data_IF_250035707727
#
_entry.id   IF_250035707727
#
_cell.length_a   1.000
_cell.length_b   1.000
_cell.length_c   1.000
_cell.angle_alpha   90.00
_cell.angle_beta   90.00
_cell.angle_gamma   90.00
#
_symmetry.space_group_name_H-M   'P 1'
#
loop_
_entity.id
_entity.type
_entity.pdbx_description
1 polymer ?
#
# COMPACT_ATOMS: atom_id res chain seq x y z
N UNK A 1 1.98 23.16 29.59
CA UNK A 1 0.59 21.30 28.83
C UNK A 1 1.31 20.39 29.30
N UNK A 2 -0.05 19.57 29.70
CA UNK A 2 0.45 18.01 29.33
C UNK A 2 0.27 18.09 28.11
N UNK A 3 1.50 17.57 26.86
CA UNK A 3 1.57 17.17 26.04
C UNK A 3 0.97 15.95 25.97
N UNK A 4 -0.41 15.79 25.11
CA UNK A 4 -1.35 14.83 24.62
C UNK A 4 -0.86 14.20 23.21
N UNK A 5 -0.15 12.99 23.22
CA UNK A 5 0.57 12.75 21.67
C UNK A 5 -0.93 11.87 21.62
N UNK A 6 -0.67 10.80 19.59
CA UNK A 6 -1.91 9.96 19.58
C UNK A 6 -1.09 8.43 19.88
N UNK A 7 0.07 8.33 20.37
CA UNK A 7 0.29 6.82 20.72
C UNK A 7 -0.27 6.17 19.51
N UNK A 8 -0.35 4.96 20.09
CA UNK A 8 -1.89 3.58 19.35
C UNK A 8 -2.86 4.16 18.98
N UNK A 9 -3.23 5.01 19.63
CA UNK A 9 -4.66 5.55 19.69
C UNK A 9 -5.09 6.40 17.36
N UNK A 10 -6.42 5.92 17.07
CA UNK A 10 -6.50 6.36 15.73
C UNK A 10 -6.71 8.06 15.70
N UNK A 11 -6.52 8.78 15.15
CA UNK A 11 -5.77 10.00 14.84
C UNK A 11 -7.42 11.05 15.15
N UNK A 12 -8.53 10.03 14.88
CA UNK A 12 -9.92 10.35 15.71
C UNK A 12 -10.46 10.97 16.53
N UNK A 13 -9.54 9.73 17.57
CA UNK A 13 -9.77 9.61 19.58
C UNK A 13 -8.84 10.59 19.13
N UNK A 14 -7.38 10.82 19.12
CA UNK A 14 -6.48 11.61 19.48
C UNK A 14 -6.59 12.91 19.22
N UNK A 15 -7.67 13.88 18.35
CA UNK A 15 -7.87 14.78 17.93
C UNK A 15 -9.50 15.30 18.78
N UNK A 16 -9.95 14.07 19.19
CA UNK A 16 -11.37 14.27 19.82
C UNK A 16 -10.45 15.03 21.25
N UNK A 17 -9.46 14.40 21.72
CA UNK A 17 -9.26 14.72 23.18
C UNK A 17 -8.27 15.92 23.25
N UNK A 18 -7.85 15.67 22.07
CA UNK A 18 -6.78 17.47 22.60
C UNK A 18 -8.13 18.53 22.07
N UNK A 19 -8.98 18.27 20.97
CA UNK A 19 -9.95 19.49 20.84
C UNK A 19 -10.49 19.73 22.01
N UNK A 20 -11.18 18.80 22.90
CA UNK A 20 -11.67 18.63 24.55
C UNK A 20 -10.58 19.74 25.53
N UNK A 21 -9.52 19.40 25.30
CA UNK A 21 -8.51 20.46 26.19
C UNK A 21 -8.72 21.70 25.87
N UNK A 22 -8.50 21.97 24.59
CA UNK A 22 -8.39 23.33 24.02
C UNK A 22 -10.15 24.11 24.44
N UNK A 23 -10.76 23.12 24.33
CA UNK A 23 -12.60 23.73 24.99
C UNK A 23 -12.22 24.35 26.16
N UNK A 24 -11.97 23.26 27.02
CA UNK A 24 -11.97 23.24 28.78
C UNK A 24 -10.61 24.51 28.85
N UNK A 25 -9.75 24.91 27.88
CA UNK A 25 -9.03 25.83 28.33
C UNK A 25 -10.16 27.35 27.89
N UNK A 26 -10.74 27.20 26.53
CA UNK A 26 -11.00 28.46 26.69
C UNK A 26 -12.59 28.74 27.68
N UNK A 27 -13.13 27.84 27.99
CA UNK A 27 -13.94 27.52 29.71
C UNK A 27 -13.39 28.73 30.55
N UNK A 28 -12.11 27.71 31.17
CA UNK A 28 -11.41 28.45 32.09
C UNK A 28 -10.59 30.13 31.80
N UNK A 29 -10.20 30.48 30.34
CA UNK A 29 -10.04 31.53 30.07
C UNK A 29 -11.05 32.12 28.92
N UNK A 30 -11.85 32.65 29.49
CA UNK A 30 -12.82 33.38 28.67
C UNK A 30 -11.88 34.56 27.56
N UNK A 31 -12.16 34.93 26.51
CA UNK A 31 -11.45 35.96 26.01
C UNK A 31 -12.00 36.98 26.14
N UNK A 32 -12.11 38.20 25.77
CA UNK A 32 -13.05 39.34 25.93
C UNK A 32 -13.11 39.55 24.25
N UNK A 33 -14.71 40.01 24.13
CA UNK A 33 -14.89 40.15 23.02
C UNK A 33 -14.93 41.60 22.63
N UNK A 34 -14.25 41.76 21.59
CA UNK A 34 -14.26 42.77 20.91
C UNK A 34 -13.34 43.04 19.53
N UNK A 35 -14.21 44.02 18.51
CA UNK A 35 -14.43 44.13 17.26
C UNK A 35 -12.88 44.71 16.87
N UNK A 36 -11.72 45.15 17.45
CA UNK A 36 -10.68 45.65 17.20
C UNK A 36 -9.83 44.29 16.69
N UNK A 37 -9.04 45.10 15.46
CA UNK A 37 -8.03 44.30 14.20
C UNK A 37 -6.84 43.45 15.25
N UNK A 38 -6.68 43.92 16.35
CA UNK A 38 -5.67 42.57 16.93
C UNK A 38 -6.42 41.59 17.48
N UNK A 39 -7.88 41.28 18.04
CA UNK A 39 -8.57 40.45 18.52
C UNK A 39 -8.41 38.96 16.94
N UNK A 40 -7.96 39.76 16.07
CA UNK A 40 -8.05 38.98 15.06
C UNK A 40 -6.89 38.46 14.94
N UNK A 41 -5.79 38.95 15.19
CA UNK A 41 -4.39 38.94 14.73
C UNK A 41 -4.37 37.84 16.49
N UNK A 42 -4.66 38.34 16.99
CA UNK A 42 -4.31 37.09 18.69
C UNK A 42 -4.99 35.35 18.10
N UNK A 43 -6.61 35.82 17.30
CA UNK A 43 -7.07 34.49 17.22
C UNK A 43 -6.11 33.75 15.74
N UNK A 44 -5.72 34.38 14.94
CA UNK A 44 -4.68 33.73 14.45
C UNK A 44 -3.92 32.71 14.43
N UNK A 45 -2.89 33.57 15.59
CA UNK A 45 -1.45 33.13 16.12
C UNK A 45 -2.15 31.36 17.00
N UNK A 46 -3.80 31.81 17.75
CA UNK A 46 -4.12 30.80 18.25
C UNK A 46 -4.26 29.66 17.43
N UNK A 47 -4.64 30.00 16.28
CA UNK A 47 -5.03 29.05 15.74
C UNK A 47 -3.98 28.41 14.78
N UNK A 48 -2.84 29.08 14.29
CA UNK A 48 -1.55 28.31 14.31
C UNK A 48 -0.77 27.36 15.20
N UNK A 49 -0.94 27.94 16.36
CA UNK A 49 -0.74 27.20 17.40
C UNK A 49 -1.04 25.84 17.57
N UNK A 50 -2.80 25.71 17.78
CA UNK A 50 -3.35 24.54 17.84
C UNK A 50 -3.07 23.71 16.49
N UNK A 51 -3.11 24.23 14.96
CA UNK A 51 -2.02 23.06 14.36
C UNK A 51 -1.01 22.72 14.56
N UNK A 52 -0.16 23.38 15.31
CA UNK A 52 1.43 22.79 15.16
C UNK A 52 1.29 22.16 16.76
N UNK A 53 0.34 22.54 17.60
CA UNK A 53 0.19 21.37 19.14
C UNK A 53 -0.51 20.32 18.42
N UNK A 54 -1.35 20.03 17.15
CA UNK A 54 -1.91 18.87 16.97
C UNK A 54 -1.04 18.44 15.54
N UNK A 55 0.10 18.72 14.65
CA UNK A 55 1.11 17.96 14.05
C UNK A 55 2.34 17.36 15.33
N UNK A 56 2.16 18.07 16.12
CA UNK A 56 3.94 17.52 16.65
C UNK A 56 3.09 16.27 17.46
N UNK A 57 1.83 16.26 17.88
CA UNK A 57 1.43 15.30 19.00
C UNK A 57 1.31 13.80 17.86
N UNK A 58 0.89 14.25 16.90
CA UNK A 58 0.88 12.99 15.61
C UNK A 58 2.25 11.53 15.88
N UNK A 59 1.62 10.46 15.58
CA UNK A 59 2.51 9.67 15.29
C UNK A 59 3.40 9.85 14.39
N UNK A 60 5.21 9.31 14.39
CA UNK A 60 5.71 9.71 13.38
C UNK A 60 5.56 9.36 11.89
N UNK A 61 4.51 8.28 11.66
CA UNK A 61 4.37 7.24 10.69
C UNK A 61 3.69 8.80 9.80
N UNK A 62 3.36 9.71 10.14
CA UNK A 62 2.36 11.11 9.66
C UNK A 62 3.55 11.62 9.14
N UNK A 63 5.23 11.48 9.52
CA UNK A 63 6.12 12.51 8.92
C UNK A 63 5.72 13.08 7.44
N UNK A 64 5.38 12.78 6.62
CA UNK A 64 5.29 12.99 5.39
C UNK A 64 3.18 14.09 5.59
N UNK A 65 3.01 13.44 5.47
CA UNK A 65 1.51 14.12 6.12
C UNK A 65 2.03 15.62 6.89
N UNK A 66 2.61 15.64 7.82
CA UNK A 66 2.79 17.09 8.41
C UNK A 66 3.83 17.48 7.37
N UNK A 67 5.45 17.52 6.95
CA UNK A 67 5.48 18.40 5.87
C UNK A 67 4.72 18.61 4.96
N UNK A 68 3.81 18.07 3.87
CA UNK A 68 2.99 18.86 3.44
C UNK A 68 2.36 19.61 3.48
N UNK A 69 1.48 19.41 4.86
CA UNK A 69 1.19 20.37 5.60
C UNK A 69 1.44 21.73 5.71
N UNK A 70 2.89 21.54 6.40
CA UNK A 70 4.00 22.72 6.63
C UNK A 70 3.99 23.55 5.71
N UNK A 71 4.24 22.90 4.34
CA UNK A 71 4.87 23.62 2.64
C UNK A 71 3.62 24.39 2.30
N UNK A 72 2.02 24.51 3.00
CA UNK A 72 0.91 25.08 1.74
C UNK A 72 1.37 26.63 2.36
N UNK A 73 0.80 27.49 1.38
CA UNK A 73 0.58 29.21 1.59
C UNK A 73 -0.63 29.25 0.90
N UNK A 74 -1.64 29.78 1.56
CA UNK A 74 -1.58 29.74 3.19
C UNK A 74 -1.66 28.66 4.06
N UNK A 75 -1.10 28.67 5.58
CA UNK A 75 -0.99 27.08 5.82
C UNK A 75 -2.28 26.89 6.26
N UNK A 76 -2.48 25.49 6.13
CA UNK A 76 -3.81 25.52 6.74
C UNK A 76 -4.28 25.25 7.88
N UNK A 77 -5.83 25.12 8.02
CA UNK A 77 -6.46 25.02 9.59
C UNK A 77 -6.03 23.75 9.56
N UNK A 78 -6.41 23.50 11.44
CA UNK A 78 -6.14 22.56 12.03
C UNK A 78 -7.16 21.63 11.78
N UNK A 79 -8.31 21.94 11.04
CA UNK A 79 -9.76 21.05 10.75
C UNK A 79 -9.69 20.68 9.36
N UNK A 80 -8.78 21.49 8.33
CA UNK A 80 -7.83 20.64 6.72
C UNK A 80 -6.70 19.61 7.27
N UNK A 81 -6.19 20.50 7.96
CA UNK A 81 -5.01 19.52 8.37
C UNK A 81 -5.36 17.71 9.35
N UNK A 82 -6.50 18.19 10.00
CA UNK A 82 -7.42 17.00 10.52
C UNK A 82 -7.80 15.70 9.61
N UNK A 83 -8.50 16.65 8.15
CA UNK A 83 -9.04 15.99 7.28
C UNK A 83 -7.56 15.29 6.34
N UNK A 84 -7.00 16.07 6.29
CA UNK A 84 -6.05 14.95 5.33
C UNK A 84 -5.27 13.93 6.15
N UNK A 85 -5.05 13.97 7.79
CA UNK A 85 -4.34 13.02 8.07
C UNK A 85 -5.52 11.76 8.03
N UNK A 86 -6.38 11.85 8.60
CA UNK A 86 -7.70 10.95 8.58
C UNK A 86 -8.01 10.57 7.39
N UNK A 87 -7.90 11.16 6.08
CA UNK A 87 -7.46 10.55 4.57
C UNK A 87 -6.46 9.46 4.65
N UNK A 88 -5.00 10.15 5.03
CA UNK A 88 -3.88 9.32 4.96
C UNK A 88 -4.15 8.22 5.79
N UNK A 89 -4.59 8.06 7.01
CA UNK A 89 -4.45 7.19 7.77
C UNK A 89 -5.94 5.80 7.20
N UNK A 90 -6.54 6.52 6.69
CA UNK A 90 -7.39 5.45 6.05
C UNK A 90 -6.65 4.68 4.41
N UNK A 91 -6.15 5.57 4.00
CA UNK A 91 -5.17 5.01 2.61
C UNK A 91 -4.02 3.93 3.53
N UNK A 92 -3.70 4.12 4.16
CA UNK A 92 -2.42 3.21 5.16
C UNK A 92 -2.69 2.38 5.25
N UNK A 93 -3.87 1.90 5.62
CA UNK A 93 -5.10 0.65 6.06
C UNK A 93 -5.69 0.06 4.86
N UNK A 94 -5.63 0.60 3.48
CA UNK A 94 -5.32 0.21 1.97
C UNK A 94 -4.19 -0.53 1.93
N UNK A 95 -3.14 0.35 1.90
CA UNK A 95 -1.76 -0.04 1.08
C UNK A 95 -1.23 -0.98 1.72
N UNK A 96 -1.11 -1.43 3.21
CA UNK A 96 -0.98 -2.43 3.94
C UNK A 96 -1.78 -3.87 3.65
N UNK A 97 -2.75 -3.67 2.80
CA UNK A 97 -3.54 -5.06 1.99
C UNK A 97 -3.21 -4.65 0.57
N UNK A 98 -2.55 -3.71 -0.43
CA UNK A 98 -2.43 -3.83 -1.63
C UNK A 98 -1.04 -3.85 -1.75
N UNK A 99 -0.20 -4.26 -0.62
CA UNK A 99 1.21 -4.42 -1.15
C UNK A 99 1.63 -6.08 -1.72
N UNK A 100 0.32 -7.09 -2.55
CA UNK A 100 0.39 -7.83 -3.48
C UNK A 100 -0.38 -7.37 -4.78
N UNK A 101 -0.43 -6.04 -5.09
CA UNK A 101 -0.87 -5.84 -6.55
C UNK A 101 0.26 -5.16 -7.41
N UNK A 102 1.53 -4.87 -7.86
CA UNK A 102 2.28 -4.36 -9.07
C UNK A 102 2.58 -5.55 -9.99
N UNK A 103 1.96 -6.07 -10.73
CA UNK A 103 1.84 -6.73 -12.14
C UNK A 103 1.02 -6.35 -12.84
N UNK A 104 0.67 -5.82 -14.09
CA UNK A 104 1.35 -5.95 -15.30
C UNK A 104 1.02 -4.89 -16.13
N UNK A 105 1.62 -3.94 -17.07
CA UNK A 105 1.60 -4.07 -18.65
C UNK A 105 3.01 -3.61 -18.93
N UNK A 106 3.27 -5.10 -19.92
CA UNK A 106 4.67 -5.07 -20.99
C UNK A 106 4.33 -4.69 -22.24
N UNK A 107 4.65 -3.54 -23.08
CA UNK A 107 4.76 -3.71 -24.34
C UNK A 107 6.15 -3.21 -25.00
N UNK A 108 6.86 -4.13 -25.41
CA UNK A 108 8.45 -4.18 -26.30
C UNK A 108 8.51 -3.20 -27.05
N UNK A 109 9.84 -2.11 -27.47
CA UNK A 109 10.34 -2.22 -28.35
C UNK A 109 11.65 -2.49 -28.45
N UNK A 110 12.35 -3.41 -29.23
CA UNK A 110 14.46 -3.46 -29.07
C UNK A 110 14.90 -1.99 -29.66
N UNK A 111 15.90 -1.47 -28.86
CA UNK A 111 17.19 -1.62 -29.06
C UNK A 111 18.57 -1.84 -28.23
N UNK A 112 19.67 -2.48 -29.17
CA UNK A 112 20.45 -2.67 -28.59
C UNK A 112 21.59 -1.94 -28.31
N UNK A 113 22.42 -1.66 -27.29
CA UNK A 113 23.47 -0.73 -26.58
C UNK A 113 24.22 -1.12 -25.33
N UNK A 114 25.65 -1.24 -25.57
CA UNK A 114 26.46 -1.67 -24.26
C UNK A 114 26.43 -0.57 -22.96
N UNK A 115 25.91 -0.55 -21.61
CA UNK A 115 26.89 0.08 -21.07
C UNK A 115 26.62 -0.49 -19.31
N UNK A 116 27.72 -1.00 -18.29
CA UNK A 116 28.14 -1.74 -17.43
C UNK A 116 27.07 -1.00 -15.80
N UNK A 117 26.97 -2.43 -14.93
CA UNK A 117 27.02 -2.00 -13.90
C UNK A 117 25.56 -1.84 -12.97
N UNK A 118 24.81 -3.28 -12.70
CA UNK A 118 24.27 -2.90 -11.48
C UNK A 118 23.76 -4.47 -10.62
N UNK A 119 24.14 -3.78 -9.20
CA UNK A 119 23.92 -5.08 -8.18
C UNK A 119 22.47 -5.22 -8.22
N UNK A 120 22.69 -6.98 -8.26
CA UNK A 120 21.67 -7.89 -8.28
C UNK A 120 20.86 -7.82 -6.70
N UNK A 121 19.82 -7.93 -6.84
CA UNK A 121 19.63 -7.86 -5.37
C UNK A 121 18.91 -9.94 -5.42
N UNK A 122 19.92 -10.01 -3.97
CA UNK A 122 20.08 -11.03 -3.79
C UNK A 122 18.19 -11.71 -3.88
N UNK A 123 18.00 -12.35 -5.02
CA UNK A 123 16.17 -13.44 -5.02
C UNK A 123 17.06 -14.80 -3.86
N UNK A 124 16.43 -14.74 -3.15
CA UNK A 124 16.38 -16.54 -2.49
C UNK A 124 15.27 -17.23 -3.28
N UNK A 125 16.40 -18.19 -4.05
CA UNK A 125 15.98 -19.62 -4.68
C UNK A 125 15.11 -20.30 -3.85
N UNK A 126 14.01 -20.39 -3.69
CA UNK A 126 12.98 -21.16 -3.42
C UNK A 126 13.01 -22.46 -3.80
N UNK A 127 13.69 -23.28 -3.68
CA UNK A 127 13.44 -24.84 -4.75
C UNK A 127 12.49 -25.64 -3.15
N UNK A 128 11.56 -26.16 -4.06
CA UNK A 128 10.71 -27.34 -3.73
C UNK A 128 11.23 -28.33 -3.41
N UNK A 129 11.53 -28.32 -1.83
CA UNK A 129 11.52 -30.49 -1.36
C UNK A 129 11.38 -31.28 -1.68
N UNK A 130 9.76 -31.48 -2.32
CA UNK A 130 9.28 -32.51 -2.34
C UNK A 130 9.64 -32.88 -4.18
N UNK A 131 9.30 -31.71 -5.14
CA UNK A 131 9.84 -31.88 -6.70
C UNK A 131 10.97 -31.28 -6.80
N UNK A 132 11.63 -30.98 -6.32
CA UNK A 132 13.11 -30.42 -6.71
C UNK A 132 13.19 -28.86 -7.26
N UNK A 133 11.74 -28.84 -8.17
CA UNK A 133 11.81 -27.31 -9.05
C UNK A 133 11.86 -26.19 -8.27
N UNK A 134 12.70 -25.51 -8.80
CA UNK A 134 12.65 -23.82 -8.57
C UNK A 134 11.71 -23.19 -8.71
N UNK A 135 11.09 -21.91 -8.02
CA UNK A 135 9.88 -21.60 -8.48
C UNK A 135 8.25 -21.36 -7.37
N UNK A 136 7.92 -22.77 -6.33
CA UNK A 136 7.65 -22.52 -5.73
C UNK A 136 7.82 -23.49 -3.85
N UNK A 137 7.26 -23.23 -3.42
CA UNK A 137 7.63 -23.89 -2.06
C UNK A 137 7.19 -25.49 -1.55
N UNK A 138 7.25 -26.10 -0.90
CA UNK A 138 6.46 -27.78 -0.36
C UNK A 138 4.92 -27.20 -0.53
N UNK A 139 4.68 -26.03 0.53
CA UNK A 139 2.66 -26.02 0.62
C UNK A 139 2.10 -25.42 -0.70
N UNK A 140 2.72 -25.23 -2.26
CA UNK A 140 2.29 -24.64 -3.01
C UNK A 140 2.58 -25.72 -4.25
N UNK A 141 3.26 -27.15 -3.87
CA UNK A 141 3.76 -28.01 -4.88
C UNK A 141 2.69 -28.99 -5.58
N UNK A 142 2.06 -28.68 -6.81
CA UNK A 142 1.57 -29.06 -7.38
C UNK A 142 1.04 -30.92 -7.62
N UNK A 143 2.55 -31.58 -7.26
CA UNK A 143 2.21 -32.64 -6.59
C UNK A 143 1.93 -32.95 -5.56
N UNK A 144 1.34 -32.52 -4.47
CA UNK A 144 1.10 -32.56 -3.23
C UNK A 144 -0.51 -31.97 -3.26
N UNK A 145 -0.24 -30.74 -3.84
CA UNK A 145 -2.75 -30.61 -3.87
C UNK A 145 -2.86 -31.16 -5.04
N UNK A 146 -2.44 -31.77 -5.55
CA UNK A 146 -2.81 -31.94 -7.02
C UNK A 146 -2.60 -31.14 -8.21
N UNK A 147 -2.88 -31.77 -9.43
CA UNK A 147 -2.62 -30.80 -10.66
C UNK A 147 -4.24 -30.10 -10.75
N UNK A 148 -4.73 -28.98 -10.94
CA UNK A 148 -6.30 -28.37 -11.51
C UNK A 148 -6.41 -29.45 -12.70
N UNK A 149 -8.03 -29.12 -12.55
CA UNK A 149 -8.79 -29.73 -13.59
C UNK A 149 -8.60 -29.42 -15.29
N UNK A 150 -7.80 -30.28 -16.24
CA UNK A 150 -7.22 -29.32 -17.39
C UNK A 150 -6.21 -29.50 -17.79
N UNK A 151 -4.68 -29.69 -16.68
CA UNK A 151 -3.68 -29.82 -16.84
C UNK A 151 -3.51 -31.55 -17.21
N UNK A 152 -2.47 -31.75 -17.96
CA UNK A 152 -2.02 -32.84 -18.60
C UNK A 152 -1.53 -33.93 -17.56
N UNK A 153 -1.33 -33.56 -16.70
CA UNK A 153 -0.91 -34.80 -15.48
C UNK A 153 -1.75 -34.39 -14.39
N UNK A 154 -3.33 -33.88 -14.90
CA UNK A 154 -4.57 -34.08 -13.49
C UNK A 154 -4.58 -35.67 -13.57
N UNK A 155 -4.88 -36.01 -12.13
CA UNK A 155 -5.46 -37.26 -11.79
C UNK A 155 -3.96 -38.80 -11.91
N UNK A 156 -3.14 -37.90 -12.94
CA UNK A 156 -1.92 -38.93 -12.45
C UNK A 156 -0.67 -38.55 -11.73
N UNK A 157 -1.12 -39.99 -10.25
CA UNK A 157 0.13 -39.60 -9.66
C UNK A 157 2.03 -40.15 -10.07
N UNK A 158 2.65 -39.30 -10.29
CA UNK A 158 3.99 -40.09 -10.64
C UNK A 158 4.96 -40.86 -9.20
N UNK A 159 4.77 -41.90 -9.83
CA UNK A 159 5.29 -42.61 -8.47
C UNK A 159 6.77 -42.17 -8.67
N UNK A 160 7.68 -42.47 -7.11
CA UNK A 160 8.85 -41.60 -7.37
C UNK A 160 10.32 -42.65 -7.56
N UNK A 161 10.36 -43.20 -8.49
CA UNK A 161 11.10 -44.32 -8.85
C UNK A 161 11.31 -44.61 -10.69
N UNK A 162 12.06 -43.28 -11.10
CA UNK A 162 12.90 -43.21 -12.27
C UNK A 162 13.63 -42.36 -12.52
N UNK A 163 15.07 -42.64 -12.40
CA UNK A 163 16.27 -41.83 -12.46
C UNK A 163 15.89 -41.31 -14.17
N UNK A 164 16.15 -40.20 -14.22
CA UNK A 164 15.87 -39.68 -15.95
C UNK A 164 15.85 -38.56 -16.30
N UNK A 165 16.76 -37.74 -17.23
CA UNK A 165 17.45 -36.74 -17.17
C UNK A 165 16.15 -35.49 -17.21
N UNK A 166 16.99 -34.37 -17.62
CA UNK A 166 16.33 -32.95 -17.59
C UNK A 166 15.42 -33.15 -18.80
N UNK A 167 14.24 -32.81 -18.80
CA UNK A 167 13.50 -32.67 -20.01
C UNK A 167 13.53 -30.65 -20.09
N UNK A 168 13.94 -30.23 -21.56
CA UNK A 168 13.92 -28.94 -21.97
C UNK A 168 12.65 -28.54 -21.76
N UNK A 169 12.33 -27.19 -21.51
CA UNK A 169 11.25 -27.04 -21.60
C UNK A 169 10.24 -26.53 -23.07
N UNK A 170 9.05 -27.22 -23.23
CA UNK A 170 8.46 -26.68 -24.98
C UNK A 170 7.21 -25.86 -24.22
N UNK A 171 7.38 -24.30 -24.90
CA UNK A 171 6.43 -23.27 -24.51
C UNK A 171 5.52 -24.28 -25.62
N UNK A 172 4.37 -24.30 -25.20
CA UNK A 172 2.85 -24.55 -26.08
C UNK A 172 1.75 -23.11 -25.92
N UNK A 173 2.01 -22.40 -27.05
CA UNK A 173 0.76 -21.45 -27.55
C UNK A 173 -0.34 -22.01 -27.25
N UNK A 174 -1.17 -21.23 -27.26
CA UNK A 174 -2.82 -21.77 -27.46
C UNK A 174 -3.16 -20.20 -28.20
N UNK A 175 -3.33 -20.87 -29.70
CA UNK A 175 -4.00 -19.65 -30.04
C UNK A 175 -5.45 -20.64 -30.53
N UNK A 176 -6.76 -20.09 -29.84
CA UNK A 176 -8.00 -20.08 -30.32
C UNK A 176 -8.26 -19.72 -32.03
N UNK A 177 -8.43 -20.66 -32.88
CA UNK A 177 -9.14 -20.61 -33.74
C UNK A 177 -10.84 -20.57 -33.67
N UNK A 178 -11.78 -20.23 -34.27
CA UNK A 178 -12.96 -20.01 -34.49
C UNK A 178 -13.30 -20.67 -35.73
N UNK A 179 -14.03 -21.71 -35.76
CA UNK A 179 -14.50 -22.23 -37.03
C UNK A 179 -16.33 -22.31 -37.75
N UNK A 180 -16.34 -21.82 -38.33
CA UNK A 180 -17.92 -21.76 -38.59
C UNK A 180 -17.97 -23.12 -39.63
N UNK A 181 -19.70 -23.71 -39.70
CA UNK A 181 -19.55 -24.85 -40.22
C UNK A 181 -20.53 -24.43 -41.92
N UNK A 182 -20.15 -25.36 -42.50
CA UNK A 182 -21.04 -25.76 -44.27
C UNK A 182 -22.10 -26.13 -44.25
N UNK A 183 -22.85 -25.55 -45.28
CA UNK A 183 -23.89 -25.61 -45.78
C UNK A 183 -23.75 -27.02 -46.73
N UNK A 184 -25.03 -27.60 -46.65
CA UNK A 184 -25.92 -28.16 -47.84
C UNK A 184 -27.25 -27.85 -48.36
N UNK A 185 -27.35 -28.42 -49.38
CA UNK A 185 -28.70 -28.15 -50.09
C UNK A 185 -29.08 -29.48 -49.68
N UNK A 186 -30.92 -29.47 -49.43
CA UNK A 186 -31.41 -29.80 -50.24
C UNK A 186 -32.77 -29.67 -49.83
#
# INVERSE_FOLDING_TARGET
>A
MQSVTQGSCTVTTYFTRLKSLWDQIREYRPQPVCSCDAMKIIQEYKDKNRLLEFLVGLNDSYSLARSQILMRDPLSSVNEAYAIVVQEERQRGLTNSVSSCTEIEKSNSNTEGQFAGIVQPFRPKFSCTNCGMSDHTIERCFRIIGYPSGHKLHGKFPNRNSKGSPMKSASANFSGGDEQKPEREF
#
